data_IF_450046746877
#
_entry.id   IF_450046746877
#
_cell.length_a   1.000
_cell.length_b   1.000
_cell.length_c   1.000
_cell.angle_alpha   90.00
_cell.angle_beta   90.00
_cell.angle_gamma   90.00
#
_symmetry.space_group_name_H-M   'P 1'
#
loop_
_entity.id
_entity.type
_entity.pdbx_description
1 polymer ?
#
# COMPACT_ATOMS: atom_id res chain seq x y z
N UNK A 1 4.06 -15.70 -24.96
CA UNK A 1 4.74 -15.01 -23.54
C UNK A 1 4.45 -14.04 -23.32
N UNK A 2 3.61 -13.35 -23.50
CA UNK A 2 3.51 -11.94 -23.08
C UNK A 2 1.86 -11.45 -23.04
N UNK A 3 0.86 -12.44 -22.24
CA UNK A 3 -0.91 -12.65 -22.43
C UNK A 3 -1.17 -11.37 -21.83
N UNK A 4 -0.69 -10.16 -20.84
CA UNK A 4 -1.02 -9.12 -20.28
C UNK A 4 -1.18 -7.57 -21.27
N UNK A 5 -2.73 -7.77 -21.84
CA UNK A 5 -2.95 -6.98 -22.69
C UNK A 5 -2.72 -5.08 -22.23
N UNK A 6 -2.52 -5.34 -20.83
CA UNK A 6 -2.52 -3.93 -20.33
C UNK A 6 -1.47 -3.90 -19.08
N UNK A 7 -1.31 -2.46 -18.55
CA UNK A 7 -0.96 -2.63 -17.19
C UNK A 7 -0.89 -1.33 -16.28
N UNK A 8 -0.58 -1.49 -14.88
CA UNK A 8 -1.48 -0.47 -14.35
C UNK A 8 -0.09 -0.45 -13.12
N UNK A 9 -0.67 0.53 -12.25
CA UNK A 9 0.56 0.88 -10.84
C UNK A 9 -0.62 1.26 -9.72
N UNK A 10 0.34 1.34 -8.88
CA UNK A 10 -0.37 1.99 -7.30
C UNK A 10 -0.19 3.27 -7.24
N UNK A 11 -1.21 3.98 -6.97
CA UNK A 11 -0.76 5.48 -6.82
C UNK A 11 -1.82 5.46 -5.66
N UNK A 12 -1.29 6.58 -4.49
CA UNK A 12 -2.27 6.87 -3.51
C UNK A 12 -2.91 8.27 -3.83
N UNK A 13 -4.99 7.44 -3.34
CA UNK A 13 -5.86 8.76 -3.58
C UNK A 13 -5.64 9.65 -2.17
N UNK A 14 -6.29 10.95 -2.35
CA UNK A 14 -5.97 11.55 -1.17
C UNK A 14 -6.96 12.32 -1.13
N UNK A 15 -7.82 13.05 0.11
CA UNK A 15 -8.87 13.62 -0.09
C UNK A 15 -8.51 15.17 -0.69
N UNK A 16 -9.15 16.35 -1.12
CA UNK A 16 -9.09 17.32 -1.63
C UNK A 16 -8.31 18.33 -0.41
N UNK A 17 -7.11 18.80 -0.86
CA UNK A 17 -6.13 19.68 -0.13
C UNK A 17 -5.07 18.68 0.25
N UNK A 18 -4.97 17.18 0.10
CA UNK A 18 -4.20 16.53 1.19
C UNK A 18 -3.73 17.10 2.64
N UNK A 19 -4.94 17.21 3.70
CA UNK A 19 -4.90 18.25 4.74
C UNK A 19 -3.88 16.93 5.87
N UNK A 20 -3.54 15.48 5.03
CA UNK A 20 -2.42 14.62 5.95
C UNK A 20 -1.23 14.60 5.18
N UNK A 21 -0.65 15.65 4.32
CA UNK A 21 0.56 16.03 3.86
C UNK A 21 1.02 14.40 3.09
N UNK A 22 0.52 13.60 2.61
CA UNK A 22 0.74 12.38 2.44
C UNK A 22 1.44 12.70 0.98
N UNK A 23 2.55 12.61 0.68
CA UNK A 23 3.50 12.65 -0.67
C UNK A 23 4.68 11.22 -0.78
N UNK A 24 4.85 10.33 0.09
CA UNK A 24 5.21 9.16 0.13
C UNK A 24 4.73 8.13 0.91
N UNK A 25 5.51 6.41 0.70
CA UNK A 25 5.06 5.22 1.76
C UNK A 25 5.39 5.82 3.35
N UNK A 26 6.47 6.37 3.88
CA UNK A 26 6.55 6.79 5.11
C UNK A 26 5.75 7.70 6.07
N UNK A 27 4.60 8.08 4.96
CA UNK A 27 3.30 9.22 5.13
C UNK A 27 2.13 8.17 6.28
N UNK A 28 2.11 6.87 5.08
CA UNK A 28 1.21 5.99 5.58
C UNK A 28 0.75 5.50 6.71
N UNK A 29 2.22 5.34 7.81
CA UNK A 29 2.50 4.64 8.93
C UNK A 29 2.56 5.86 9.75
N UNK A 30 2.53 7.01 9.49
CA UNK A 30 2.28 7.86 10.56
C UNK A 30 1.38 7.89 11.57
N UNK A 31 1.25 8.29 12.72
CA UNK A 31 -0.18 8.77 13.68
C UNK A 31 -1.28 9.33 12.88
N UNK A 32 -2.41 8.73 13.29
CA UNK A 32 -3.60 9.70 12.73
C UNK A 32 -3.82 9.86 11.37
N UNK A 33 -3.24 8.80 10.85
CA UNK A 33 -3.48 8.27 8.66
C UNK A 33 -4.40 7.10 8.89
N UNK A 34 -5.27 7.28 8.67
CA UNK A 34 -5.92 6.51 8.35
C UNK A 34 -5.95 5.64 6.63
N UNK A 35 -5.76 4.47 6.12
CA UNK A 35 -5.34 3.71 5.19
C UNK A 35 -6.26 2.63 4.72
N UNK A 36 -7.22 3.12 3.84
CA UNK A 36 -8.06 2.57 3.42
C UNK A 36 -7.27 1.52 2.41
N UNK A 37 -7.26 -0.02 2.27
CA UNK A 37 -6.99 -0.96 1.15
C UNK A 37 -7.81 -2.51 1.45
N UNK A 38 -7.90 -3.10 0.13
CA UNK A 38 -8.71 -3.98 0.10
C UNK A 38 -8.20 -5.45 0.71
N UNK A 39 -8.74 -6.48 0.91
CA UNK A 39 -8.15 -7.55 1.68
C UNK A 39 -7.57 -8.64 0.59
N UNK A 40 -6.26 -8.73 1.02
CA UNK A 40 -4.99 -9.21 -0.22
C UNK A 40 -5.30 -10.83 -0.25
N UNK A 41 -6.35 -11.26 0.57
CA UNK A 41 -6.91 -13.10 0.54
C UNK A 41 -7.81 -12.77 -0.68
N UNK A 42 -8.13 -12.10 -0.87
CA UNK A 42 -9.44 -11.86 -1.60
C UNK A 42 -9.74 -10.90 -3.25
N UNK A 43 -8.22 -9.76 -3.55
CA UNK A 43 -8.40 -9.01 -3.74
C UNK A 43 -7.10 -8.96 -4.40
N UNK A 44 -6.90 -9.34 -6.03
CA UNK A 44 -5.42 -8.76 -6.64
C UNK A 44 -4.96 -7.55 -6.29
N UNK A 45 -5.74 -6.34 -6.53
CA UNK A 45 -5.52 -5.32 -6.24
C UNK A 45 -4.59 -5.03 -4.71
N UNK A 46 -5.53 -5.55 -3.84
CA UNK A 46 -5.11 -5.20 -2.70
C UNK A 46 -2.93 -6.42 -2.51
N UNK A 47 -3.19 -7.22 -3.45
CA UNK A 47 -1.88 -8.12 -3.73
C UNK A 47 -0.57 -7.29 -4.09
N UNK A 48 -1.16 -6.71 -5.18
CA UNK A 48 -0.47 -5.70 -5.75
C UNK A 48 0.06 -4.50 -4.93
N UNK A 49 -1.27 -3.57 -3.68
CA UNK A 49 -0.77 -2.91 -2.67
C UNK A 49 0.22 -2.93 -2.03
N UNK A 50 0.28 -4.63 -1.54
CA UNK A 50 1.34 -5.01 -0.34
C UNK A 50 2.48 -5.43 -0.90
N UNK A 51 2.87 -5.84 -2.17
CA UNK A 51 4.41 -6.15 -2.85
C UNK A 51 4.75 -4.29 -3.24
N UNK A 52 4.10 -3.12 -3.70
CA UNK A 52 4.56 -2.04 -3.54
C UNK A 52 5.07 -1.80 -2.54
N UNK A 53 4.46 -1.34 -1.23
CA UNK A 53 5.03 -1.14 0.41
C UNK A 53 5.87 -2.18 0.43
N UNK A 54 6.22 -3.65 0.38
CA UNK A 54 7.23 -4.15 0.39
C UNK A 54 8.52 -3.62 -0.13
N UNK A 55 7.95 -3.55 -1.63
CA UNK A 55 9.05 -2.80 -2.73
C UNK A 55 9.80 -2.12 -2.56
N UNK A 56 8.96 -0.66 -2.30
CA UNK A 56 9.25 0.33 -1.03
C UNK A 56 10.44 0.16 0.01
N UNK A 57 10.28 -0.59 0.81
CA UNK A 57 11.05 -0.93 2.07
C UNK A 57 12.09 -1.77 1.91
N UNK A 58 12.43 -2.41 0.90
CA UNK A 58 13.77 -2.70 0.23
C UNK A 58 14.57 -2.26 -0.44
N UNK A 59 13.78 -1.58 -1.03
CA UNK A 59 14.30 -0.11 -1.92
C UNK A 59 15.28 1.02 -1.23
N UNK A 60 14.52 1.12 -0.06
CA UNK A 60 14.68 2.35 1.10
C UNK A 60 15.81 2.01 1.76
N UNK A 61 15.67 0.29 2.31
CA UNK A 61 16.56 -0.01 3.22
C UNK A 61 17.29 -1.09 3.11
N UNK A 62 18.10 -0.97 1.58
CA UNK A 62 19.57 -1.80 1.01
C UNK A 62 18.98 -2.69 0.66
N UNK A 63 18.02 -3.36 0.15
CA UNK A 63 17.41 -4.49 0.06
C UNK A 63 17.50 -5.49 1.27
N UNK A 64 17.56 -4.80 2.50
CA UNK A 64 17.31 -5.62 3.87
C UNK A 64 16.22 -6.27 4.24
N UNK A 65 16.05 -7.56 3.87
CA UNK A 65 14.67 -8.49 3.92
C UNK A 65 13.98 -8.52 5.57
N UNK A 66 14.30 -8.26 6.59
CA UNK A 66 13.82 -7.61 7.03
C UNK A 66 13.45 -6.57 7.58
N UNK A 67 13.31 -5.46 7.37
CA UNK A 67 12.42 -4.40 7.24
C UNK A 67 11.26 -4.26 6.09
N UNK A 68 11.16 -5.22 5.17
CA UNK A 68 10.08 -4.47 4.41
C UNK A 68 8.77 -5.50 5.01
N UNK A 69 8.95 -6.75 6.14
CA UNK A 69 7.81 -7.58 6.92
C UNK A 69 7.62 -6.00 7.90
N UNK A 70 8.51 -5.68 8.86
CA UNK A 70 8.39 -4.54 9.38
C UNK A 70 7.55 -3.08 8.69
N UNK A 71 7.90 -2.81 8.22
CA UNK A 71 7.01 -1.66 7.27
C UNK A 71 5.66 -2.13 7.20
N UNK A 72 5.59 -3.11 6.27
CA UNK A 72 4.07 -4.01 6.03
C UNK A 72 3.64 -3.91 7.48
N UNK A 73 3.90 -4.68 8.30
CA UNK A 73 3.17 -4.32 9.43
C UNK A 73 2.92 -3.01 10.33
N UNK A 74 3.68 -2.39 9.92
CA UNK A 74 3.41 -0.87 10.85
C UNK A 74 2.59 -0.21 9.87
N UNK A 75 2.25 -0.94 8.33
CA UNK A 75 1.61 0.02 7.73
C UNK A 75 -0.02 -0.80 8.06
N UNK A 76 0.07 -2.24 7.98
CA UNK A 76 -1.31 -2.71 8.48
C UNK A 76 -1.87 -2.09 9.67
N UNK A 77 -1.45 -1.35 10.44
CA UNK A 77 -2.11 -0.71 11.91
C UNK A 77 -2.79 0.23 11.64
N UNK A 78 -2.35 1.19 10.62
CA UNK A 78 -2.95 1.92 10.19
C UNK A 78 -4.03 1.90 8.76
N UNK A 79 -4.21 0.73 8.88
CA UNK A 79 -5.26 0.25 8.05
C UNK A 79 -6.61 -0.42 8.48
N UNK A 80 -7.97 0.64 8.47
CA UNK A 80 -8.89 0.75 9.12
C UNK A 80 -10.22 -0.32 8.42
N UNK A 81 -10.12 -0.45 7.48
CA UNK A 81 -11.02 -1.40 6.44
C UNK A 81 -10.03 -1.85 5.53
N UNK A 82 -10.58 -3.10 5.67
CA UNK A 82 -9.92 -4.37 4.33
C UNK A 82 -11.34 -4.54 3.98
N UNK A 83 -12.04 -3.78 2.09
CA UNK A 83 -12.91 -3.80 1.65
C UNK A 83 -12.70 -5.46 0.94
N UNK A 84 -13.82 -5.71 0.68
CA UNK A 84 -14.40 -6.75 0.01
C UNK A 84 -13.46 -7.22 -1.63
N UNK A 85 -13.24 -5.75 -2.03
CA UNK A 85 -12.80 -6.02 -3.30
C UNK A 85 -11.97 -4.51 -3.28
N UNK A 86 -11.30 -4.37 -4.25
CA UNK A 86 -10.19 -3.18 -4.64
C UNK A 86 -10.86 -2.02 -5.41
N UNK A 87 -12.38 -2.04 -5.93
CA UNK A 87 -13.50 -1.36 -6.46
C UNK A 87 -14.44 -0.84 -5.42
N UNK A 88 -14.57 -1.42 -4.16
CA UNK A 88 -15.29 -1.20 -2.80
C UNK A 88 -14.56 -0.31 -2.06
N UNK A 89 -12.93 -0.49 -1.84
CA UNK A 89 -12.36 0.43 -1.14
C UNK A 89 -12.46 1.71 -1.78
#
# INVERSE_FOLDING_TARGET
DNSAPYTSTIVFLVRKGNPKQIHDWPDLIKPGVSVITPNPKTSGGARWNYLAAWGYALHHNNNDKATAPDFVKNLSKNVEVLDSGARGA
#
